data_IF_648388202210
#
_entry.id   IF_648388202210
#
_cell.length_a   1.000
_cell.length_b   1.000
_cell.length_c   1.000
_cell.angle_alpha   90.00
_cell.angle_beta   90.00
_cell.angle_gamma   90.00
#
_symmetry.space_group_name_H-M   'P 1'
#
loop_
_entity.id
_entity.type
_entity.pdbx_description
1 polymer ?
#
# COMPACT_ATOMS: atom_id res chain seq x y z
N UNK A 1 -11.24 25.79 -5.06
CA UNK A 1 -9.85 25.43 -4.84
C UNK A 1 -9.52 24.68 -3.49
N UNK A 2 -9.46 23.43 -3.65
CA UNK A 2 -9.77 22.74 -1.93
C UNK A 2 -7.75 22.19 -1.84
N UNK A 3 -7.15 22.90 -1.28
CA UNK A 3 -5.53 22.12 -1.04
C UNK A 3 -5.96 22.28 0.49
N UNK A 4 -6.26 21.02 1.18
CA UNK A 4 -6.77 20.40 2.43
C UNK A 4 -5.06 20.17 3.45
N UNK A 5 -4.54 21.10 3.85
CA UNK A 5 -3.46 21.31 4.38
C UNK A 5 -3.89 20.05 5.97
N UNK A 6 -4.64 19.18 5.84
CA UNK A 6 -4.68 18.15 6.78
C UNK A 6 -3.96 16.57 6.01
N UNK A 7 -4.00 16.22 5.12
CA UNK A 7 -3.74 15.16 4.42
C UNK A 7 -1.72 14.63 5.23
N UNK A 8 -1.15 15.84 5.22
CA UNK A 8 0.81 14.86 6.24
C UNK A 8 -0.07 14.59 7.71
N UNK A 9 -0.60 14.99 8.00
CA UNK A 9 -0.82 14.30 9.41
C UNK A 9 -1.92 13.15 9.68
N UNK A 10 -2.65 13.16 8.65
CA UNK A 10 -3.27 11.92 8.48
C UNK A 10 -2.78 10.27 7.89
N UNK A 11 -2.14 11.17 7.06
CA UNK A 11 -0.80 10.42 6.54
C UNK A 11 -0.16 9.12 7.58
N UNK A 12 0.58 10.55 8.68
CA UNK A 12 1.55 10.07 9.43
C UNK A 12 0.94 8.88 10.46
N UNK A 13 -0.23 9.38 11.02
CA UNK A 13 -1.15 8.66 12.07
C UNK A 13 -1.56 7.44 11.10
N UNK A 14 -1.90 7.35 10.13
CA UNK A 14 -2.15 5.70 9.19
C UNK A 14 -0.81 5.06 9.20
N UNK A 15 0.65 5.91 8.98
CA UNK A 15 1.31 4.82 8.85
C UNK A 15 1.91 4.28 10.29
N UNK A 16 1.96 5.11 11.30
CA UNK A 16 1.71 4.90 12.83
C UNK A 16 0.81 3.76 13.20
N UNK A 17 -0.19 3.58 12.99
CA UNK A 17 -1.45 2.85 12.86
C UNK A 17 -1.07 1.48 12.06
N UNK A 18 -0.61 1.66 11.27
CA UNK A 18 0.02 0.17 10.05
C UNK A 18 1.22 -0.43 10.59
N UNK A 19 1.98 0.72 11.14
CA UNK A 19 3.51 -0.28 11.88
C UNK A 19 2.68 -0.88 13.09
N UNK A 20 1.96 -0.71 13.97
CA UNK A 20 1.29 -1.68 15.00
C UNK A 20 0.20 -2.78 14.70
N UNK A 21 -0.03 -2.91 13.30
CA UNK A 21 -0.94 -3.77 12.95
C UNK A 21 0.00 -5.35 12.66
N UNK A 22 -0.25 -6.39 13.21
CA UNK A 22 0.43 -7.81 12.88
C UNK A 22 0.12 -7.84 11.62
N UNK A 23 -0.78 -7.52 10.94
CA UNK A 23 -1.98 -8.29 9.91
C UNK A 23 -1.25 -7.33 8.62
N UNK A 24 -0.59 -7.97 7.56
CA UNK A 24 -0.27 -7.25 6.07
C UNK A 24 -0.98 -6.31 5.76
N UNK A 25 -0.61 -4.91 6.09
CA UNK A 25 -1.71 -3.53 5.49
C UNK A 25 -0.96 -2.80 4.75
N UNK A 26 -2.15 -2.25 3.56
CA UNK A 26 -1.69 -1.55 2.02
C UNK A 26 -2.48 0.00 2.54
N UNK A 27 -1.67 1.16 2.46
CA UNK A 27 -2.19 2.58 2.25
C UNK A 27 -2.37 3.21 0.41
N UNK A 28 -3.23 3.16 0.07
CA UNK A 28 -3.41 3.67 -0.87
C UNK A 28 -3.73 5.21 -0.66
N UNK A 29 -3.26 6.24 -1.70
CA UNK A 29 -4.03 7.53 -1.76
C UNK A 29 -5.16 7.15 -3.04
N UNK A 30 -5.84 8.30 -3.21
CA UNK A 30 -7.31 8.65 -3.81
C UNK A 30 -7.23 8.10 -5.43
N UNK A 31 -5.78 8.18 -6.27
CA UNK A 31 -5.28 7.34 -7.67
C UNK A 31 -5.22 6.65 -7.33
N UNK A 32 -4.95 5.53 -6.26
CA UNK A 32 -4.68 4.05 -6.12
C UNK A 32 -3.01 4.29 -6.02
N UNK A 33 -2.19 5.16 -5.80
CA UNK A 33 -1.38 4.80 -5.65
C UNK A 33 -0.40 4.32 -3.84
N UNK A 34 0.18 3.40 -4.15
CA UNK A 34 0.82 2.41 -3.06
C UNK A 34 1.47 3.18 -2.21
N UNK A 35 1.33 4.08 -1.11
CA UNK A 35 2.31 5.33 -0.73
C UNK A 35 2.64 4.84 0.65
N UNK A 36 2.44 3.60 0.95
CA UNK A 36 3.24 3.40 2.38
C UNK A 36 2.52 1.26 2.35
N UNK A 37 2.92 0.72 2.79
CA UNK A 37 3.06 -0.81 3.78
C UNK A 37 3.94 -1.09 4.53
N UNK A 38 3.11 -1.98 5.59
CA UNK A 38 4.28 -1.71 7.36
C UNK A 38 5.21 -3.28 7.07
N UNK A 39 5.46 -4.06 7.91
CA UNK A 39 7.03 -4.87 7.92
C UNK A 39 6.38 -5.98 7.34
N UNK A 40 4.73 -6.42 7.99
CA UNK A 40 4.00 -7.48 7.69
C UNK A 40 3.73 -7.75 6.52
N UNK A 41 3.50 -6.72 5.76
CA UNK A 41 3.28 -7.20 4.02
C UNK A 41 4.65 -6.54 3.21
N UNK A 42 5.95 -6.33 3.82
CA UNK A 42 7.32 -6.39 3.40
C UNK A 42 7.80 -8.12 3.25
N UNK A 43 7.14 -8.55 4.46
CA UNK A 43 7.49 -10.33 4.25
C UNK A 43 6.90 -10.97 3.53
N UNK A 44 4.96 -10.23 3.53
CA UNK A 44 4.38 -10.88 2.22
C UNK A 44 4.94 -10.68 1.00
N UNK A 45 5.51 -10.09 0.38
CA UNK A 45 5.68 -9.36 -0.52
C UNK A 45 7.18 -9.72 -1.07
N UNK A 46 7.56 -9.87 -0.13
CA UNK A 46 9.43 -10.19 -0.42
C UNK A 46 10.09 -8.84 -0.19
N UNK A 47 9.71 -7.55 -0.15
CA UNK A 47 10.07 -6.41 -0.71
C UNK A 47 10.31 -5.55 0.37
N UNK A 48 10.96 -4.60 0.55
CA UNK A 48 10.70 -3.21 1.71
C UNK A 48 10.90 -1.96 0.95
N UNK A 49 9.44 -1.39 1.81
CA UNK A 49 8.98 -0.10 0.98
C UNK A 49 10.05 0.60 1.08
N UNK A 50 10.91 1.12 2.00
CA UNK A 50 12.21 2.11 1.41
C UNK A 50 12.73 1.58 0.22
N UNK A 51 13.09 0.14 -0.25
CA UNK A 51 13.74 -0.14 -1.41
C UNK A 51 12.44 0.07 -2.78
N UNK A 52 11.13 0.01 -2.58
CA UNK A 52 10.29 0.15 -3.34
C UNK A 52 9.64 1.55 -3.66
N UNK A 53 9.78 2.67 -2.77
CA UNK A 53 9.00 3.90 -2.68
C UNK A 53 7.46 3.42 -2.76
N UNK A 54 6.88 4.70 -3.38
CA UNK A 54 5.64 5.11 -2.99
C UNK A 54 5.86 4.27 -5.12
N UNK A 55 4.54 3.37 -5.36
CA UNK A 55 3.88 2.52 -6.70
C UNK A 55 2.59 2.90 -7.27
N UNK A 56 2.23 3.37 -8.41
CA UNK A 56 0.80 3.78 -8.97
C UNK A 56 0.46 1.88 -8.97
N UNK A 57 -0.80 2.49 -9.40
CA UNK A 57 -1.65 1.49 -9.07
C UNK A 57 -1.27 -0.04 -10.26
N UNK A 58 -0.85 0.61 -11.69
CA UNK A 58 -0.18 -0.42 -12.67
C UNK A 58 0.88 -0.72 -12.39
N UNK A 59 1.96 -0.25 -11.52
CA UNK A 59 3.60 -0.47 -11.50
C UNK A 59 3.10 -1.57 -9.97
N UNK A 60 2.55 -1.57 -8.96
CA UNK A 60 2.29 -2.45 -8.09
C UNK A 60 1.43 -3.97 -8.66
N UNK A 61 0.62 -3.58 -9.04
CA UNK A 61 -0.21 -4.88 -9.79
C UNK A 61 0.28 -5.59 -10.83
N UNK A 62 1.40 -4.98 -11.87
CA UNK A 62 2.47 -5.48 -12.48
C UNK A 62 3.20 -6.23 -11.54
N UNK A 63 3.68 -6.13 -10.58
CA UNK A 63 4.54 -6.60 -9.37
C UNK A 63 4.04 -8.10 -8.96
N UNK A 64 2.66 -8.15 -8.08
CA UNK A 64 1.94 -8.52 -7.50
C UNK A 64 0.74 -8.97 -8.17
N UNK A 65 0.40 -9.45 -8.91
CA UNK A 65 -1.03 -9.77 -9.25
C UNK A 65 -1.73 -10.79 -8.39
N UNK A 66 -2.91 -10.15 -8.16
CA UNK A 66 -3.53 -10.54 -7.20
C UNK A 66 -4.62 -11.79 -7.89
N UNK A 67 -4.91 -12.29 -7.14
CA UNK A 67 -5.68 -13.67 -7.28
C UNK A 67 -6.62 -14.09 -6.18
N UNK A 68 -7.65 -14.86 -6.87
CA UNK A 68 -8.50 -15.41 -5.82
C UNK A 68 -8.32 -16.10 -5.04
N UNK A 69 -8.90 -17.27 -3.81
CA UNK A 69 -8.62 -18.14 -3.53
C UNK A 69 -8.77 -19.68 -4.36
N UNK A 70 -9.07 -19.70 -5.51
CA UNK A 70 -8.91 -20.61 -6.74
C UNK A 70 -7.68 -20.31 -7.58
N UNK A 71 -7.12 -19.39 -7.33
CA UNK A 71 -5.97 -18.83 -8.12
C UNK A 71 -6.13 -18.53 -9.35
N UNK A 72 -7.53 -17.49 -9.38
CA UNK A 72 -7.58 -16.86 -10.90
C UNK A 72 -7.33 -15.26 -10.21
N UNK A 73 -6.82 -14.80 -11.75
CA UNK A 73 -6.36 -13.38 -11.46
C UNK A 73 -7.63 -12.30 -11.48
N UNK A 74 -7.46 -11.81 -10.43
CA UNK A 74 -8.66 -10.62 -10.59
C UNK A 74 -8.50 -9.45 -11.07
N UNK A 75 -9.75 -9.26 -11.95
CA UNK A 75 -9.47 -7.59 -12.49
C UNK A 75 -8.94 -6.57 -11.75
N UNK A 76 -8.44 -5.55 -12.55
CA UNK A 76 -7.48 -4.26 -12.37
C UNK A 76 -8.79 -3.68 -12.38
#
# INVERSE_FOLDING_TARGET
MGQNGQQPLALIMMRELADNVATPLFLVDREGVLVYYNEAAEVLLGLRFVDAGSLTADQWSARWAAEDVEGKPLPN
#
